data_IF_625053932431
#
_entry.id   IF_625053932431
#
_cell.length_a   1.000
_cell.length_b   1.000
_cell.length_c   1.000
_cell.angle_alpha   90.00
_cell.angle_beta   90.00
_cell.angle_gamma   90.00
#
_symmetry.space_group_name_H-M   'P 1'
#
loop_
_entity.id
_entity.type
_entity.pdbx_description
1 polymer ?
#
# COMPACT_ATOMS: atom_id res chain seq x y z
N UNK A 1 -0.43 -21.97 5.82
CA UNK A 1 -1.03 -21.28 6.61
C UNK A 1 -0.06 -20.57 7.36
N UNK A 2 -0.12 -19.16 7.12
CA UNK A 2 0.74 -18.12 7.77
C UNK A 2 -0.31 -18.11 8.95
N UNK A 3 0.28 -18.48 10.20
CA UNK A 3 -1.04 -17.85 11.29
C UNK A 3 -0.62 -16.44 12.02
N UNK A 4 0.50 -15.79 11.84
CA UNK A 4 1.02 -14.55 12.23
C UNK A 4 2.10 -13.87 11.52
N UNK A 5 2.03 -12.69 11.80
CA UNK A 5 3.29 -11.78 11.01
C UNK A 5 3.62 -10.55 12.48
N UNK A 6 4.55 -11.03 12.65
CA UNK A 6 5.04 -9.89 13.78
C UNK A 6 6.36 -8.96 13.16
N UNK A 7 5.58 -7.24 13.30
CA UNK A 7 6.03 -6.58 12.66
C UNK A 7 6.81 -5.27 13.89
N UNK A 8 8.06 -5.63 13.86
CA UNK A 8 8.86 -4.65 15.16
C UNK A 8 8.52 -2.97 14.25
N UNK A 9 7.76 -2.39 14.17
CA UNK A 9 7.61 -0.61 13.30
C UNK A 9 8.29 -0.03 14.54
N UNK A 10 8.55 1.45 13.90
CA UNK A 10 8.75 2.79 14.61
C UNK A 10 7.74 2.83 15.62
N UNK A 11 7.50 2.92 17.34
CA UNK A 11 6.76 3.14 18.36
C UNK A 11 5.21 4.02 17.91
N UNK A 12 5.84 4.84 17.41
CA UNK A 12 4.85 5.62 16.24
C UNK A 12 3.97 5.67 14.91
N UNK A 13 4.23 4.39 14.43
CA UNK A 13 3.59 4.10 13.17
C UNK A 13 2.30 3.20 13.10
N UNK A 14 1.41 3.66 12.23
CA UNK A 14 -0.08 3.07 12.79
C UNK A 14 -0.25 2.11 11.07
N UNK A 15 -0.40 0.95 11.37
CA UNK A 15 -1.00 0.02 10.29
C UNK A 15 -2.26 0.40 9.85
N UNK A 16 -2.54 0.78 8.71
CA UNK A 16 -3.65 1.31 7.92
C UNK A 16 -4.29 0.08 6.87
N UNK A 17 -3.55 -0.60 6.43
CA UNK A 17 -3.60 -1.36 5.62
C UNK A 17 -2.58 -2.83 5.55
N UNK A 18 -2.93 -3.77 4.94
CA UNK A 18 -2.05 -4.98 4.70
C UNK A 18 -2.75 -6.03 3.96
N UNK A 19 -2.11 -6.97 2.88
CA UNK A 19 -2.71 -7.37 1.78
C UNK A 19 -1.52 -8.45 0.86
N UNK A 20 -2.65 -10.12 1.55
CA UNK A 20 -1.32 -10.48 0.73
C UNK A 20 -1.88 -10.65 -0.87
N UNK A 21 -0.45 -10.92 -1.41
CA UNK A 21 -0.55 -10.89 -2.70
C UNK A 21 -1.16 -12.57 -3.21
N UNK A 22 -1.86 -12.45 -4.73
CA UNK A 22 -2.87 -13.65 -5.20
C UNK A 22 -2.58 -15.06 -5.20
N UNK A 23 -0.91 -15.00 -5.02
CA UNK A 23 -0.39 -16.14 -5.13
C UNK A 23 -0.02 -16.79 -3.63
N UNK A 24 -0.09 -15.94 -2.57
CA UNK A 24 0.24 -15.83 -1.08
C UNK A 24 1.93 -16.06 -1.02
N UNK A 25 2.42 -15.27 -1.65
CA UNK A 25 3.37 -15.22 -1.77
C UNK A 25 4.63 -13.64 -0.91
N UNK A 26 3.77 -13.02 -1.05
CA UNK A 26 4.25 -11.69 -0.48
C UNK A 26 2.76 -10.45 0.02
N UNK A 27 3.11 -10.60 1.49
CA UNK A 27 2.55 -9.36 1.85
C UNK A 27 2.93 -7.73 2.01
N UNK A 28 1.81 -7.28 1.35
CA UNK A 28 1.86 -6.04 1.23
C UNK A 28 1.84 -5.35 2.69
N UNK A 29 2.07 -4.06 3.03
CA UNK A 29 2.08 -3.39 4.47
C UNK A 29 1.88 -2.23 4.14
N UNK A 30 1.11 -1.23 3.97
CA UNK A 30 1.01 0.54 3.93
C UNK A 30 0.46 0.58 5.40
N UNK A 31 0.91 2.04 5.87
CA UNK A 31 0.38 2.57 7.03
C UNK A 31 0.82 4.17 7.22
N UNK A 32 0.85 4.29 8.42
CA UNK A 32 1.45 6.01 8.73
C UNK A 32 2.78 5.89 9.66
N UNK A 33 3.33 6.91 9.38
CA UNK A 33 4.44 7.02 10.35
C UNK A 33 4.19 8.14 11.42
N UNK A 34 3.37 8.98 11.09
CA UNK A 34 3.31 10.13 11.79
C UNK A 34 1.65 10.54 11.02
N UNK A 35 1.53 11.75 11.63
CA UNK A 35 0.29 13.15 11.10
C UNK A 35 0.08 12.75 9.62
N UNK A 36 1.09 13.12 8.59
CA UNK A 36 1.55 13.82 7.56
C UNK A 36 2.42 11.95 6.44
N UNK A 37 3.28 11.30 7.08
CA UNK A 37 3.98 10.19 6.73
C UNK A 37 3.36 8.84 6.19
N UNK A 38 3.73 8.52 5.81
CA UNK A 38 3.42 6.88 5.34
C UNK A 38 4.56 5.88 5.16
N UNK A 39 4.65 4.78 5.33
CA UNK A 39 5.69 3.31 4.33
C UNK A 39 4.69 2.50 3.78
N UNK A 40 5.64 1.94 3.05
CA UNK A 40 5.26 1.09 2.15
C UNK A 40 6.28 -0.12 2.60
N UNK A 41 6.07 -1.14 2.63
CA UNK A 41 6.66 -2.59 3.51
C UNK A 41 6.19 -3.92 2.66
N UNK A 42 7.06 -4.77 1.07
CA UNK A 42 6.89 -5.77 1.22
C UNK A 42 7.65 -6.76 1.64
N UNK A 43 7.12 -7.84 1.99
CA UNK A 43 7.60 -8.89 2.72
C UNK A 43 7.35 -10.50 1.69
N UNK A 44 8.37 -10.83 1.33
CA UNK A 44 8.49 -12.41 0.77
C UNK A 44 8.11 -13.28 1.98
N UNK A 45 7.71 -13.83 1.82
CA UNK A 45 6.83 -14.83 3.04
C UNK A 45 7.52 -16.43 3.11
N UNK A 46 7.65 -16.91 1.79
CA UNK A 46 9.23 -17.43 1.62
C UNK A 46 10.23 -17.53 2.30
N UNK A 47 10.79 -16.33 2.06
CA UNK A 47 12.57 -15.75 2.77
C UNK A 47 12.06 -15.41 4.27
N UNK A 48 10.90 -14.50 4.27
CA UNK A 48 10.88 -13.85 5.80
C UNK A 48 11.63 -12.95 5.54
N UNK A 49 12.03 -12.05 4.47
CA UNK A 49 12.61 -11.16 4.67
C UNK A 49 11.73 -9.79 3.59
N UNK A 50 12.01 -8.90 4.11
CA UNK A 50 11.51 -7.02 3.51
C UNK A 50 12.64 -7.46 1.94
N UNK A 51 11.63 -7.19 1.07
CA UNK A 51 11.88 -6.97 -0.32
C UNK A 51 12.19 -6.00 -0.88
N UNK A 52 10.74 -4.94 -0.30
CA UNK A 52 10.93 -3.31 -0.54
C UNK A 52 10.68 -2.85 0.87
N UNK A 53 11.13 -1.89 0.96
CA UNK A 53 10.56 -0.72 1.61
C UNK A 53 11.26 0.63 1.33
N UNK A 54 9.86 1.28 1.86
CA UNK A 54 9.86 2.85 1.32
C UNK A 54 9.40 3.52 2.24
N UNK A 55 9.34 4.93 2.43
CA UNK A 55 9.07 6.18 3.10
C UNK A 55 8.33 7.29 2.05
N UNK A 56 7.51 7.44 2.36
CA UNK A 56 6.89 8.56 1.61
C UNK A 56 6.08 9.84 1.88
N UNK A 57 6.01 10.78 1.75
CA UNK A 57 5.28 12.26 2.69
C UNK A 57 4.08 12.27 3.16
N UNK A 58 3.33 11.29 2.26
CA UNK A 58 1.68 10.98 2.43
C UNK A 58 1.47 9.56 3.02
N UNK A 59 0.58 9.35 3.64
CA UNK A 59 -0.15 7.90 4.58
C UNK A 59 -0.63 7.13 3.28
N UNK A 60 -0.05 6.17 3.33
CA UNK A 60 -0.36 4.76 2.39
C UNK A 60 -1.81 4.57 3.25
N UNK A 61 -3.33 4.47 2.82
CA UNK A 61 -4.50 3.88 3.20
C UNK A 61 -5.17 2.36 2.79
N UNK A 62 -4.83 2.83 1.09
CA UNK A 62 -5.11 1.28 0.55
C UNK A 62 -3.74 0.71 -0.08
N UNK A 63 -4.23 -0.52 -0.40
CA UNK A 63 -3.13 -1.19 -0.96
C UNK A 63 -3.82 -2.46 -1.67
N UNK A 64 -3.46 -2.84 -3.49
CA UNK A 64 -4.09 -3.80 -3.54
C UNK A 64 -3.28 -4.60 -4.83
N UNK A 65 -3.53 -5.60 -4.96
CA UNK A 65 -2.90 -6.41 -6.04
C UNK A 65 -3.16 -6.60 -7.34
N UNK A 66 -2.62 -5.78 -8.08
CA UNK A 66 -2.60 -5.80 -9.73
C UNK A 66 -2.73 -7.42 -9.90
N UNK A 67 -1.84 -7.73 -9.89
CA UNK A 67 -1.12 -9.28 -10.05
C UNK A 67 -0.09 -9.37 -9.01
N UNK A 68 0.09 -10.94 -9.27
CA UNK A 68 1.01 -11.28 -8.41
C UNK A 68 2.51 -10.98 -8.34
N UNK A 69 2.83 -9.37 -9.06
CA UNK A 69 3.85 -8.61 -8.61
C UNK A 69 3.68 -7.23 -8.73
N UNK A 70 2.66 -6.75 -9.16
CA UNK A 70 2.33 -5.26 -10.02
C UNK A 70 1.06 -5.08 -8.27
N UNK A 71 1.64 -4.20 -7.68
CA UNK A 71 0.45 -3.30 -6.69
C UNK A 71 0.64 -1.62 -6.63
N UNK A 72 -1.35 -1.49 -6.75
CA UNK A 72 -1.66 -0.26 -6.60
C UNK A 72 -1.83 0.06 -4.96
N UNK A 73 -1.55 1.56 -4.81
CA UNK A 73 -1.56 2.05 -3.42
C UNK A 73 -2.04 3.37 -3.47
N UNK A 74 -2.57 3.70 -2.64
CA UNK A 74 -3.13 5.38 -2.54
C UNK A 74 -2.61 5.93 -1.45
N UNK A 75 -2.27 7.26 -1.66
CA UNK A 75 -1.72 7.49 -0.40
C UNK A 75 -2.75 9.26 -0.27
N UNK A 76 -2.97 9.38 0.86
CA UNK A 76 -3.39 10.56 1.22
C UNK A 76 -3.06 11.78 2.69
N UNK A 77 -3.10 12.62 2.24
CA UNK A 77 -2.53 13.69 3.69
C UNK A 77 -2.84 14.03 5.10
N UNK A 78 -3.83 13.40 5.49
CA UNK A 78 -3.99 13.19 6.62
C UNK A 78 -4.61 12.51 7.21
N UNK A 79 -5.80 11.54 7.09
CA UNK A 79 -7.10 10.30 7.36
C UNK A 79 -7.13 9.30 6.26
N UNK A 80 -6.88 7.99 6.61
CA UNK A 80 -7.31 6.98 5.66
C UNK A 80 -8.47 6.55 5.30
N UNK A 81 -9.51 8.08 6.07
CA UNK A 81 -11.06 7.90 5.54
C UNK A 81 -11.50 8.27 4.73
N UNK A 82 -12.16 7.35 3.54
CA UNK A 82 -12.75 7.64 2.37
C UNK A 82 -13.63 8.31 1.89
N UNK A 83 -14.58 8.44 2.91
CA UNK A 83 -15.83 8.93 3.20
C UNK A 83 -15.51 10.79 2.32
N UNK A 84 -14.36 11.31 2.59
CA UNK A 84 -14.32 12.98 2.58
C UNK A 84 -13.04 12.90 1.95
N UNK A 85 -12.10 12.01 1.35
CA UNK A 85 -11.23 12.76 1.30
C UNK A 85 -10.11 12.63 -0.23
N UNK A 86 -10.19 13.21 -1.64
CA UNK A 86 -9.48 13.42 -2.38
C UNK A 86 -8.24 12.35 -2.25
N UNK A 87 -7.50 11.38 -3.09
CA UNK A 87 -6.01 10.76 -2.92
C UNK A 87 -5.04 12.11 -3.25
N UNK A 88 -4.13 12.31 -2.38
CA UNK A 88 -3.03 12.86 -2.98
C UNK A 88 -2.22 12.22 -4.33
N UNK A 89 -2.23 10.74 -3.90
CA UNK A 89 -1.56 10.13 -5.07
C UNK A 89 -2.11 8.69 -5.40
N UNK A 90 -1.96 8.32 -6.45
CA UNK A 90 -2.04 6.87 -6.80
C UNK A 90 -0.90 6.47 -7.16
N UNK A 91 -0.40 5.29 -7.01
CA UNK A 91 0.83 4.53 -7.77
C UNK A 91 0.89 3.39 -7.78
N UNK A 92 1.20 3.10 -9.09
CA UNK A 92 1.77 1.62 -8.57
C UNK A 92 2.97 0.74 -9.00
N UNK A 93 3.50 0.15 -8.12
CA UNK A 93 4.83 -0.67 -7.70
C UNK A 93 4.85 -1.97 -8.44
N UNK A 94 5.55 -2.21 -9.15
CA UNK A 94 6.50 -3.65 -10.23
C UNK A 94 7.09 -3.87 -8.59
N UNK A 95 7.05 -5.30 -8.30
CA UNK A 95 7.92 -5.71 -7.12
C UNK A 95 8.98 -6.85 -7.70
N UNK A 96 8.73 -6.90 -9.45
CA UNK A 96 9.82 -7.48 -9.64
C UNK A 96 11.14 -6.78 -9.91
N UNK A 97 10.86 -5.56 -10.57
CA UNK A 97 11.62 -4.00 -10.96
C UNK A 97 11.08 -3.36 -10.36
N UNK A 98 11.82 -2.83 -8.99
CA UNK A 98 11.16 -1.55 -7.94
C UNK A 98 11.03 -0.19 -8.58
N UNK A 99 10.13 -0.14 -9.38
CA UNK A 99 9.69 0.94 -10.40
C UNK A 99 8.31 1.55 -9.68
N UNK A 100 8.79 2.54 -9.49
CA UNK A 100 7.00 3.23 -9.14
C UNK A 100 6.96 4.49 -10.36
N UNK A 101 5.58 4.20 -10.52
CA UNK A 101 4.47 4.52 -11.51
C UNK A 101 3.83 5.55 -11.07
N UNK A 102 3.80 6.80 -10.83
CA UNK A 102 3.05 7.63 -10.61
C UNK A 102 1.70 7.97 -11.69
N UNK A 103 0.10 7.15 -11.38
CA UNK A 103 -1.01 7.54 -11.97
C UNK A 103 -1.93 8.38 -11.62
N UNK A 104 -1.79 9.02 -10.72
CA UNK A 104 -2.83 10.10 -10.28
C UNK A 104 -3.52 10.91 -11.30
N UNK A 105 -3.22 11.18 -12.40
CA UNK A 105 -3.24 11.79 -13.32
C UNK A 105 -4.42 11.25 -14.59
N UNK A 106 -4.49 9.89 -14.29
CA UNK A 106 -5.41 8.19 -14.75
C UNK A 106 -6.37 8.11 -14.22
N UNK A 107 -6.33 8.97 -12.65
CA UNK A 107 -7.67 8.45 -11.67
C UNK A 107 -9.08 8.56 -12.23
N UNK A 108 -9.36 9.63 -13.06
CA UNK A 108 -11.28 9.33 -14.12
C UNK A 108 -10.91 8.15 -14.88
N UNK A 109 -10.05 6.98 -15.11
CA UNK A 109 -10.39 6.18 -15.79
C UNK A 109 -10.42 4.49 -15.00
N UNK A 110 -10.22 4.81 -13.71
CA UNK A 110 -10.06 3.84 -12.59
C UNK A 110 -11.13 3.81 -11.30
N UNK A 111 -12.20 4.83 -11.51
CA UNK A 111 -13.47 4.42 -10.66
C UNK A 111 -13.99 3.31 -9.99
N UNK A 112 -13.64 2.18 -10.84
CA UNK A 112 -13.59 0.53 -10.46
C UNK A 112 -13.03 0.14 -9.48
N UNK A 113 -11.81 0.93 -9.33
CA UNK A 113 -11.08 0.41 -8.00
C UNK A 113 -11.11 1.02 -6.96
N UNK A 114 -11.93 1.96 -6.75
CA UNK A 114 -12.52 2.68 -5.23
C UNK A 114 -13.47 2.10 -4.73
N UNK A 115 -14.47 1.39 -5.62
CA UNK A 115 -15.69 1.00 -4.85
C UNK A 115 -16.76 1.81 -5.83
N UNK A 116 -17.39 1.71 -6.26
CA UNK A 116 -18.53 2.53 -7.13
C UNK A 116 -19.69 2.33 -5.41
N UNK A 117 -19.80 3.72 -5.02
CA UNK A 117 -21.04 3.93 -4.70
C UNK A 117 -21.99 3.71 -4.64
N UNK A 118 -22.77 2.62 -5.08
CA UNK A 118 -24.22 1.89 -5.21
C UNK A 118 -23.94 0.63 -5.51
#
# INVERSE_FOLDING_TARGET
>A
MILEVNFEGAAAATLETARLSPNENYLAIGGAINDSSGYLIIMSLESKQVIFEKTFSERICHIDWINHSKIIFIQFSSQCDTSFLTPTSIDILDITTPSLENISNRLLEMQWLLGDPY
#
